data_IF_514117939017
#
_entry.id   IF_514117939017
#
_cell.length_a   1.000
_cell.length_b   1.000
_cell.length_c   1.000
_cell.angle_alpha   90.00
_cell.angle_beta   90.00
_cell.angle_gamma   90.00
#
_symmetry.space_group_name_H-M   'P 1'
#
loop_
_entity.id
_entity.type
_entity.pdbx_description
1 polymer ?
#
# COMPACT_ATOMS: atom_id res chain seq x y z
N UNK A 1 -64.05 -9.90 -25.65
CA UNK A 1 -63.80 -9.64 -24.38
C UNK A 1 -62.25 -10.11 -23.92
N UNK A 2 -61.82 -9.26 -23.65
CA UNK A 2 -60.21 -9.27 -22.86
C UNK A 2 -60.14 -8.69 -21.52
N UNK A 3 -59.98 -9.24 -20.28
CA UNK A 3 -60.35 -8.49 -18.83
C UNK A 3 -58.66 -7.75 -18.65
N UNK A 4 -59.29 -6.59 -17.86
CA UNK A 4 -57.68 -5.66 -17.56
C UNK A 4 -57.16 -6.19 -16.90
N UNK A 5 -55.90 -6.20 -16.89
CA UNK A 5 -54.94 -6.09 -15.60
C UNK A 5 -54.74 -4.85 -14.90
N UNK A 6 -55.06 -5.10 -14.01
CA UNK A 6 -54.66 -3.94 -12.63
C UNK A 6 -53.02 -3.86 -12.45
N UNK A 7 -53.04 -2.36 -12.27
CA UNK A 7 -51.47 -1.83 -12.16
C UNK A 7 -51.21 -1.87 -10.64
N UNK A 8 -50.74 -3.15 -10.36
CA UNK A 8 -50.31 -2.76 -9.03
C UNK A 8 -49.16 -1.70 -8.71
N UNK A 9 -49.35 -0.85 -8.14
CA UNK A 9 -48.38 0.53 -7.73
C UNK A 9 -47.58 0.10 -6.71
N UNK A 10 -46.64 -0.07 -7.05
CA UNK A 10 -45.30 -0.84 -5.92
C UNK A 10 -44.91 0.18 -5.64
N UNK A 11 -45.48 0.54 -4.37
CA UNK A 11 -44.71 1.45 -3.69
C UNK A 11 -43.59 0.79 -2.67
N UNK A 12 -42.62 1.56 -3.67
CA UNK A 12 -41.17 1.43 -3.27
C UNK A 12 -40.73 1.36 -1.13
N UNK A 13 -40.20 0.28 -1.08
CA UNK A 13 -40.25 0.48 0.56
C UNK A 13 -38.94 1.92 0.94
N UNK A 14 -39.83 2.19 2.12
CA UNK A 14 -38.76 3.47 2.90
C UNK A 14 -37.87 3.39 3.26
N UNK A 15 -36.97 2.63 2.92
CA UNK A 15 -35.54 1.89 3.90
C UNK A 15 -34.59 3.10 2.95
N UNK A 16 -34.87 3.99 1.71
CA UNK A 16 -33.90 4.87 1.29
C UNK A 16 -34.11 6.45 1.51
N UNK A 17 -34.31 6.21 2.47
CA UNK A 17 -33.93 7.71 3.47
C UNK A 17 -32.33 7.77 3.12
N UNK A 18 -31.51 8.38 2.16
CA UNK A 18 -30.67 8.63 1.83
C UNK A 18 -29.77 9.78 2.72
N UNK A 19 -29.08 8.78 3.73
CA UNK A 19 -28.66 9.81 4.87
C UNK A 19 -27.39 10.75 3.85
N UNK A 20 -27.98 12.31 3.72
CA UNK A 20 -27.42 13.01 3.27
C UNK A 20 -25.78 12.95 4.69
N UNK A 21 -24.64 11.63 4.70
CA UNK A 21 -23.90 11.91 4.91
C UNK A 21 -22.82 12.76 4.32
N UNK A 22 -22.76 14.32 5.46
CA UNK A 22 -21.95 15.36 5.04
C UNK A 22 -20.28 15.00 4.75
N UNK A 23 -19.50 14.86 3.70
CA UNK A 23 -18.56 14.48 3.89
C UNK A 23 -17.29 15.29 4.89
N UNK A 24 -16.51 14.30 5.74
CA UNK A 24 -15.49 14.86 6.42
C UNK A 24 -15.40 16.60 6.30
N UNK A 25 -14.99 16.71 4.68
CA UNK A 25 -14.12 17.72 4.70
C UNK A 25 -15.01 19.16 4.54
N UNK A 26 -16.71 18.72 4.20
CA UNK A 26 -17.17 19.68 4.22
C UNK A 26 -17.85 20.24 5.87
N UNK A 27 -17.99 19.01 7.17
CA UNK A 27 -18.25 19.32 8.37
C UNK A 27 -16.73 20.09 8.73
N UNK A 28 -15.22 20.07 8.34
CA UNK A 28 -14.30 20.62 8.97
C UNK A 28 -14.46 22.14 8.25
N UNK A 29 -15.31 21.79 7.08
CA UNK A 29 -15.65 23.45 6.47
C UNK A 29 -16.36 24.71 7.72
N UNK A 30 -17.52 23.43 7.89
CA UNK A 30 -18.33 24.40 8.63
C UNK A 30 -17.86 24.85 9.73
N UNK A 31 -16.73 23.92 10.40
CA UNK A 31 -16.05 24.13 11.89
C UNK A 31 -15.38 25.43 11.29
N UNK A 32 -14.33 25.89 10.33
CA UNK A 32 -13.92 27.00 10.06
C UNK A 32 -15.02 28.22 9.74
N UNK A 33 -15.98 27.86 9.32
CA UNK A 33 -16.97 29.04 9.08
C UNK A 33 -17.65 29.60 10.51
N UNK A 34 -17.67 28.67 11.36
CA UNK A 34 -18.19 29.03 12.68
C UNK A 34 -17.37 29.46 13.29
N UNK A 35 -15.91 29.27 13.09
CA UNK A 35 -14.66 30.14 13.93
C UNK A 35 -14.71 31.65 13.44
N UNK A 36 -14.80 31.52 12.10
CA UNK A 36 -14.39 33.12 11.54
C UNK A 36 -15.63 34.18 12.09
N UNK A 37 -17.06 33.55 11.92
CA UNK A 37 -17.83 33.43 12.66
C UNK A 37 -18.02 34.00 14.37
N UNK A 38 -17.35 33.82 15.00
CA UNK A 38 -17.27 34.02 16.43
C UNK A 38 -16.05 35.41 16.41
N UNK A 39 -15.34 35.62 15.95
CA UNK A 39 -14.39 36.96 15.79
C UNK A 39 -15.92 37.96 15.76
N UNK A 40 -16.75 38.29 14.72
CA UNK A 40 -17.53 39.36 14.56
C UNK A 40 -18.36 39.51 15.98
N UNK A 41 -18.99 38.55 16.57
CA UNK A 41 -19.60 39.15 17.92
C UNK A 41 -18.78 39.19 19.05
N UNK A 42 -17.60 38.91 19.28
CA UNK A 42 -16.26 39.32 20.61
C UNK A 42 -16.41 40.50 20.70
N UNK A 43 -16.75 41.31 20.01
CA UNK A 43 -16.88 42.48 19.98
C UNK A 43 -17.87 43.33 20.38
N UNK A 44 -19.26 42.68 20.55
CA UNK A 44 -20.49 43.24 21.05
C UNK A 44 -19.73 43.56 22.69
N UNK A 45 -20.68 45.17 22.77
CA UNK A 45 -20.28 46.11 23.89
C UNK A 45 -21.82 45.59 24.72
N UNK A 46 -22.83 44.75 24.29
CA UNK A 46 -24.06 44.42 25.55
C UNK A 46 -24.10 43.01 25.86
N UNK A 47 -23.97 42.79 27.20
CA UNK A 47 -23.36 41.81 27.92
C UNK A 47 -24.68 40.93 27.42
N UNK A 48 -26.09 41.00 27.38
CA UNK A 48 -27.26 39.96 27.35
C UNK A 48 -27.38 39.32 26.13
N UNK A 49 -27.32 40.37 24.83
CA UNK A 49 -26.76 39.95 23.79
C UNK A 49 -26.33 38.90 23.74
N UNK A 50 -24.94 39.17 24.08
CA UNK A 50 -23.31 37.91 23.85
C UNK A 50 -24.04 37.08 24.38
N UNK A 51 -24.50 37.09 25.51
CA UNK A 51 -24.58 35.64 26.28
C UNK A 51 -25.69 34.76 25.56
N UNK A 52 -26.61 35.73 24.81
CA UNK A 52 -27.63 34.71 23.63
C UNK A 52 -26.77 34.32 22.68
N UNK A 53 -26.23 34.89 22.12
CA UNK A 53 -25.47 34.59 20.58
C UNK A 53 -24.26 33.59 21.24
N UNK A 54 -23.44 33.59 22.38
CA UNK A 54 -23.18 32.72 22.69
C UNK A 54 -23.29 30.97 23.11
N UNK A 55 -24.42 31.22 23.75
CA UNK A 55 -24.80 29.90 24.15
C UNK A 55 -25.91 29.74 22.49
N UNK A 56 -26.15 30.46 22.02
CA UNK A 56 -26.38 29.64 20.31
C UNK A 56 -25.21 29.40 19.29
N UNK A 57 -24.00 29.88 19.67
CA UNK A 57 -23.08 29.41 19.18
C UNK A 57 -22.06 27.83 19.42
N UNK A 58 -22.25 27.65 20.91
CA UNK A 58 -22.12 26.56 21.68
C UNK A 58 -22.48 25.38 21.13
N UNK A 59 -24.21 25.52 21.13
CA UNK A 59 -25.15 24.77 20.56
C UNK A 59 -24.73 24.35 19.03
N UNK A 60 -24.55 25.21 18.50
CA UNK A 60 -23.94 24.89 17.21
C UNK A 60 -23.00 23.98 17.18
N UNK A 61 -21.89 24.25 18.14
CA UNK A 61 -20.47 23.93 17.62
C UNK A 61 -20.29 22.51 18.08
N UNK A 62 -21.09 22.11 19.50
CA UNK A 62 -21.69 21.07 19.65
C UNK A 62 -22.13 20.09 18.73
N UNK A 63 -23.14 19.96 17.92
CA UNK A 63 -23.20 19.96 16.93
C UNK A 63 -22.60 19.51 15.72
N UNK A 64 -21.85 20.16 15.49
CA UNK A 64 -20.35 19.48 14.42
C UNK A 64 -19.87 18.91 14.72
N UNK A 65 -19.36 18.82 16.42
CA UNK A 65 -18.43 18.00 16.72
C UNK A 65 -19.15 16.91 16.90
N UNK A 66 -19.94 16.27 17.21
CA UNK A 66 -21.20 15.16 16.92
C UNK A 66 -20.98 15.28 15.64
N UNK A 67 -21.40 15.38 14.73
CA UNK A 67 -21.41 15.03 13.47
C UNK A 67 -20.13 14.64 12.93
N UNK A 68 -18.80 15.29 12.98
CA UNK A 68 -17.72 14.93 13.02
C UNK A 68 -17.12 13.83 13.51
N UNK A 69 -17.43 13.66 15.07
CA UNK A 69 -17.01 12.07 15.84
C UNK A 69 -17.53 10.89 14.95
N UNK A 70 -18.51 10.99 14.50
CA UNK A 70 -19.85 10.13 14.03
C UNK A 70 -19.37 9.49 12.81
N UNK A 71 -18.76 10.69 11.95
CA UNK A 71 -18.14 10.13 10.58
C UNK A 71 -16.92 10.02 10.74
N UNK A 72 -15.59 10.34 11.63
CA UNK A 72 -14.09 9.92 11.76
C UNK A 72 -14.23 8.59 12.35
N UNK A 73 -15.38 8.01 13.38
CA UNK A 73 -16.01 6.84 13.53
C UNK A 73 -16.10 5.92 12.58
N UNK A 74 -17.10 6.03 11.64
CA UNK A 74 -17.39 5.09 10.88
C UNK A 74 -16.05 4.94 9.88
N UNK A 75 -15.73 5.88 9.28
CA UNK A 75 -13.98 6.12 8.54
C UNK A 75 -13.42 5.38 9.19
N UNK A 76 -13.33 5.26 10.70
CA UNK A 76 -12.26 4.52 11.26
C UNK A 76 -12.78 3.09 11.44
N UNK A 77 -13.66 2.66 11.60
CA UNK A 77 -14.64 1.36 11.31
C UNK A 77 -14.27 0.46 10.33
N UNK A 78 -14.40 1.37 8.88
CA UNK A 78 -14.29 0.62 7.77
C UNK A 78 -12.76 0.64 7.41
N UNK A 79 -11.62 1.55 7.57
CA UNK A 79 -10.24 1.07 7.46
C UNK A 79 -10.12 0.17 8.36
N UNK A 80 -10.62 -0.19 9.42
CA UNK A 80 -9.93 -1.43 10.60
C UNK A 80 -10.61 -2.52 9.54
N UNK A 81 -12.04 -3.38 9.19
CA UNK A 81 -12.96 -4.26 8.02
C UNK A 81 -11.59 -3.93 7.22
N UNK A 82 -11.32 -3.40 6.64
CA UNK A 82 -10.56 -2.95 4.95
C UNK A 82 -8.74 -3.64 5.73
N UNK A 83 -8.35 -3.56 6.77
CA UNK A 83 -7.34 -4.48 7.61
C UNK A 83 -7.39 -5.20 7.97
N UNK A 84 -8.40 -6.42 7.91
CA UNK A 84 -8.90 -7.24 8.46
C UNK A 84 -9.04 -8.21 6.87
N UNK A 85 -9.56 -7.57 5.84
CA UNK A 85 -9.81 -8.07 4.67
C UNK A 85 -8.11 -8.53 3.87
N UNK A 86 -7.99 -6.89 4.33
CA UNK A 86 -6.29 -7.39 3.81
C UNK A 86 -5.28 -8.48 4.31
N UNK A 87 -5.28 -8.74 5.86
CA UNK A 87 -4.92 -9.68 6.59
C UNK A 87 -5.48 -10.99 5.87
N UNK A 88 -6.71 -11.22 5.82
CA UNK A 88 -6.92 -12.40 5.15
C UNK A 88 -6.64 -12.95 3.55
N UNK A 89 -6.57 -11.70 2.89
CA UNK A 89 -6.54 -11.66 1.39
C UNK A 89 -4.78 -12.49 1.10
N UNK A 90 -3.87 -11.90 2.45
CA UNK A 90 -2.26 -11.98 1.93
C UNK A 90 -2.48 -13.34 2.85
N UNK A 91 -2.65 -13.77 3.40
CA UNK A 91 -3.06 -15.35 4.56
C UNK A 91 -3.25 -16.21 2.95
N UNK A 92 -4.49 -16.32 2.12
CA UNK A 92 -4.86 -17.29 1.19
C UNK A 92 -4.14 -17.14 -0.25
N UNK A 93 -2.63 -15.68 -0.45
CA UNK A 93 -2.34 -15.67 -1.42
C UNK A 93 -1.10 -16.22 -0.92
N UNK A 94 -0.58 -16.28 0.21
CA UNK A 94 1.16 -17.32 0.91
C UNK A 94 0.47 -18.57 1.29
N UNK A 95 -0.72 -19.01 0.93
CA UNK A 95 -1.08 -20.34 0.91
C UNK A 95 -0.94 -20.94 -1.00
N UNK A 96 -1.29 -20.09 -1.45
CA UNK A 96 -1.31 -20.37 -3.13
C UNK A 96 -0.22 -20.33 -3.84
N UNK A 97 0.78 -19.20 -3.08
CA UNK A 97 2.09 -18.98 -3.55
C UNK A 97 3.02 -20.49 -2.84
N UNK A 98 2.29 -20.59 -1.93
CA UNK A 98 3.14 -21.93 -1.67
C UNK A 98 3.16 -23.25 -2.72
N UNK A 99 1.55 -23.24 -2.83
CA UNK A 99 1.22 -24.50 -3.47
C UNK A 99 1.49 -24.20 -4.87
N UNK A 100 1.95 -22.68 -5.13
CA UNK A 100 2.43 -22.48 -6.55
C UNK A 100 4.19 -23.02 -6.64
N UNK A 101 4.82 -22.82 -5.94
CA UNK A 101 6.44 -22.99 -5.46
C UNK A 101 6.73 -24.57 -5.33
N UNK A 102 5.39 -25.05 -4.74
CA UNK A 102 5.67 -26.84 -4.64
C UNK A 102 5.69 -27.73 -6.03
N UNK A 103 4.76 -26.93 -6.86
CA UNK A 103 4.33 -27.37 -8.04
C UNK A 103 5.28 -27.41 -9.14
N UNK A 104 6.34 -25.92 -9.14
CA UNK A 104 7.14 -25.38 -10.21
C UNK A 104 8.70 -26.45 -9.37
N UNK A 105 8.88 -26.70 -8.26
CA UNK A 105 9.99 -27.27 -7.93
C UNK A 105 9.47 -28.79 -8.01
N UNK A 106 8.53 -29.42 -7.93
CA UNK A 106 7.97 -30.92 -8.39
C UNK A 106 8.37 -31.06 -10.17
N UNK A 107 8.03 -30.11 -10.85
CA UNK A 107 8.12 -29.86 -12.44
C UNK A 107 9.69 -29.71 -12.52
N UNK A 108 10.35 -28.68 -11.76
CA UNK A 108 11.51 -28.63 -12.44
C UNK A 108 12.45 -30.07 -11.82
N UNK A 109 12.36 -30.72 -10.66
CA UNK A 109 12.94 -31.78 -9.95
C UNK A 109 12.66 -32.96 -11.40
N UNK A 110 11.49 -33.55 -11.57
CA UNK A 110 11.59 -34.02 -12.93
C UNK A 110 12.09 -33.69 -14.17
N UNK A 111 11.94 -32.45 -14.84
CA UNK A 111 12.42 -32.09 -15.70
C UNK A 111 14.25 -32.32 -15.63
N UNK A 112 15.22 -31.43 -14.17
CA UNK A 112 16.11 -32.65 -14.07
C UNK A 112 16.30 -34.00 -14.03
N UNK A 113 15.61 -35.13 -13.60
CA UNK A 113 15.55 -36.28 -13.67
C UNK A 113 15.34 -36.83 -15.06
N UNK A 114 14.81 -35.91 -15.78
CA UNK A 114 14.56 -36.30 -17.18
C UNK A 114 15.19 -36.22 -18.06
N UNK A 115 16.34 -34.76 -17.64
CA UNK A 115 17.34 -34.97 -18.39
C UNK A 115 18.86 -35.83 -17.98
N UNK A 116 18.88 -35.83 -17.08
CA UNK A 116 19.96 -36.92 -16.39
C UNK A 116 19.69 -38.50 -17.06
N UNK A 117 18.31 -38.81 -17.07
CA UNK A 117 18.28 -40.12 -17.62
C UNK A 117 18.53 -40.00 -19.60
N UNK A 118 18.05 -39.18 -19.92
CA UNK A 118 18.39 -38.73 -21.33
C UNK A 118 20.28 -39.01 -21.58
N UNK A 119 20.74 -38.16 -20.59
CA UNK A 119 22.06 -38.01 -21.29
C UNK A 119 22.78 -39.50 -20.68
N UNK A 120 22.19 -40.26 -19.51
CA UNK A 120 22.65 -41.73 -19.50
C UNK A 120 22.63 -42.72 -20.59
N UNK A 121 21.28 -42.43 -21.06
CA UNK A 121 21.30 -43.23 -22.58
C UNK A 121 22.00 -42.92 -23.52
N UNK A 122 22.40 -41.61 -23.57
CA UNK A 122 22.87 -40.68 -24.70
C UNK A 122 21.88 -41.00 -25.98
N UNK A 123 20.49 -40.53 -25.43
CA UNK A 123 19.36 -40.14 -26.48
C UNK A 123 19.09 -38.41 -26.58
N UNK A 124 19.57 -38.06 -27.63
CA UNK A 124 18.94 -36.46 -27.32
C UNK A 124 17.66 -35.91 -27.62
N UNK A 125 16.65 -37.04 -28.40
CA UNK A 125 15.71 -36.92 -28.97
C UNK A 125 14.55 -37.68 -28.73
N UNK A 126 13.40 -37.44 -28.34
CA UNK A 126 12.21 -38.35 -28.13
C UNK A 126 11.54 -37.94 -28.65
N UNK A 127 10.48 -38.26 -29.32
CA UNK A 127 9.34 -38.16 -30.30
C UNK A 127 8.38 -38.97 -29.91
N UNK A 128 7.22 -38.62 -29.31
CA UNK A 128 6.44 -39.51 -28.85
C UNK A 128 4.75 -38.22 -29.08
N UNK A 129 4.21 -39.23 -29.62
CA UNK A 129 2.30 -38.36 -30.27
C UNK A 129 1.83 -37.31 -29.51
N UNK A 130 2.09 -37.19 -28.20
CA UNK A 130 1.92 -36.48 -26.85
C UNK A 130 2.63 -35.51 -26.40
N UNK A 131 4.03 -35.53 -26.79
CA UNK A 131 5.46 -35.23 -26.04
C UNK A 131 6.65 -34.96 -26.74
N UNK A 132 7.10 -33.99 -27.29
CA UNK A 132 8.54 -33.95 -28.50
C UNK A 132 9.37 -32.85 -27.24
N UNK A 133 10.38 -34.53 -26.99
CA UNK A 133 11.46 -33.62 -25.87
C UNK A 133 13.29 -33.68 -26.48
N UNK A 134 13.25 -32.87 -26.31
CA UNK A 134 15.34 -32.18 -27.20
C UNK A 134 16.12 -32.36 -26.28
N UNK A 135 17.12 -32.29 -25.79
CA UNK A 135 18.11 -31.99 -25.12
C UNK A 135 18.84 -31.04 -26.49
N UNK A 136 18.90 -29.41 -25.85
CA UNK A 136 19.99 -28.51 -26.66
C UNK A 136 21.06 -28.16 -25.21
N UNK A 137 21.95 -27.97 -26.09
CA UNK A 137 23.24 -27.02 -25.62
C UNK A 137 22.61 -25.90 -25.39
N UNK A 138 23.14 -25.39 -23.82
CA UNK A 138 23.00 -23.65 -23.39
C UNK A 138 23.64 -23.12 -23.64
N UNK A 139 23.76 -21.63 -24.62
CA UNK A 139 24.95 -20.66 -24.60
C UNK A 139 26.07 -20.72 -23.40
N UNK A 140 27.12 -21.15 -23.58
CA UNK A 140 28.34 -21.18 -23.45
C UNK A 140 28.02 -20.09 -21.90
N UNK A 141 28.53 -20.22 -20.70
CA UNK A 141 28.41 -19.74 -19.30
C UNK A 141 29.56 -19.49 -18.78
N UNK A 142 30.41 -18.22 -18.26
CA UNK A 142 31.78 -18.21 -17.88
C UNK A 142 31.24 -18.63 -16.57
N UNK A 143 31.94 -19.12 -16.02
CA UNK A 143 32.20 -19.99 -14.13
C UNK A 143 33.55 -19.15 -14.06
N UNK A 144 33.34 -18.67 -12.88
CA UNK A 144 34.10 -17.90 -11.85
C UNK A 144 34.60 -18.35 -11.41
N UNK A 145 35.40 -19.19 -10.41
CA UNK A 145 35.68 -20.10 -9.29
C UNK A 145 35.64 -19.09 -7.66
N UNK A 146 36.71 -17.89 -8.41
CA UNK A 146 36.77 -17.55 -6.93
C UNK A 146 36.95 -16.10 -7.54
N UNK A 147 35.63 -15.37 -7.73
CA UNK A 147 35.48 -13.73 -8.20
C UNK A 147 36.58 -13.04 -7.58
N UNK A 148 36.69 -12.78 -6.16
CA UNK A 148 38.06 -11.86 -5.34
C UNK A 148 39.11 -12.22 -6.18
N UNK A 149 39.45 -13.08 -6.15
CA UNK A 149 40.60 -13.21 -6.66
C UNK A 149 40.59 -12.79 -8.35
N UNK A 150 39.86 -13.29 -9.21
CA UNK A 150 39.71 -12.76 -10.55
C UNK A 150 39.51 -11.46 -10.41
N UNK A 151 38.72 -10.88 -9.74
CA UNK A 151 38.77 -8.89 -9.29
C UNK A 151 40.10 -8.20 -9.38
N UNK A 152 40.88 -8.93 -8.18
CA UNK A 152 42.09 -8.57 -7.87
C UNK A 152 43.00 -8.95 -9.44
N UNK A 153 43.13 -9.90 -9.95
CA UNK A 153 43.64 -10.51 -11.36
C UNK A 153 43.25 -9.27 -12.52
N UNK A 154 42.45 -9.13 -12.41
CA UNK A 154 41.33 -8.00 -13.35
C UNK A 154 41.95 -6.52 -13.17
N UNK A 155 42.07 -6.29 -11.86
CA UNK A 155 42.83 -5.25 -11.63
C UNK A 155 44.09 -4.87 -11.87
N UNK A 156 44.80 -5.89 -11.35
CA UNK A 156 46.35 -5.90 -11.40
C UNK A 156 46.86 -6.23 -13.28
N UNK A 157 46.16 -6.80 -13.91
CA UNK A 157 45.97 -6.84 -15.34
C UNK A 157 45.54 -5.07 -16.18
N UNK A 158 45.07 -4.25 -15.11
CA UNK A 158 44.65 -3.01 -16.12
C UNK A 158 43.03 -3.59 -16.85
N UNK A 159 42.54 -4.28 -16.60
CA UNK A 159 41.45 -4.89 -17.15
C UNK A 159 39.96 -4.33 -16.64
N UNK A 160 39.92 -3.04 -16.86
CA UNK A 160 38.31 -2.60 -15.99
C UNK A 160 37.40 -2.57 -16.87
N UNK A 161 37.02 -2.75 -18.33
CA UNK A 161 36.05 -3.00 -18.89
C UNK A 161 35.50 -4.47 -18.61
N UNK A 162 35.94 -5.12 -17.39
CA UNK A 162 35.68 -6.61 -16.90
C UNK A 162 35.02 -6.06 -15.67
N UNK A 163 35.07 -4.85 -14.97
CA UNK A 163 34.98 -4.75 -13.79
C UNK A 163 33.57 -3.69 -13.65
N UNK A 164 32.53 -4.10 -12.90
CA UNK A 164 31.51 -3.08 -12.36
C UNK A 164 31.78 -1.85 -10.79
N UNK A 165 32.35 -0.62 -11.22
CA UNK A 165 32.56 -0.11 -9.75
C UNK A 165 30.73 0.92 -9.28
N UNK A 166 30.57 0.30 -8.36
CA UNK A 166 28.77 1.02 -7.75
C UNK A 166 29.55 2.32 -6.62
N UNK A 167 28.53 3.60 -6.72
CA UNK A 167 28.73 4.66 -6.17
C UNK A 167 28.52 4.56 -5.03
N UNK A 168 29.15 5.24 -3.76
CA UNK A 168 29.18 5.17 -2.42
C UNK A 168 27.70 5.19 -2.28
N UNK A 169 27.11 4.51 -1.40
CA UNK A 169 25.84 4.73 -0.53
C UNK A 169 26.11 5.54 0.73
N UNK A 170 25.37 6.88 0.81
CA UNK A 170 24.62 7.32 1.79
C UNK A 170 24.20 6.70 2.79
N UNK A 171 24.95 6.73 4.14
CA UNK A 171 23.99 6.53 5.05
C UNK A 171 23.86 7.01 5.73
N UNK A 172 21.99 7.42 5.58
CA UNK A 172 21.55 8.31 6.25
C UNK A 172 20.76 8.49 7.68
N UNK A 173 20.89 7.38 8.00
CA UNK A 173 21.05 6.51 9.40
C UNK A 173 22.01 7.38 10.63
N UNK A 174 23.32 7.29 10.09
CA UNK A 174 24.36 8.20 10.87
C UNK A 174 24.63 9.41 10.72
N UNK A 175 24.29 9.88 9.34
CA UNK A 175 24.26 11.15 9.11
C UNK A 175 22.84 11.88 10.15
N UNK A 176 21.80 11.26 10.57
CA UNK A 176 20.21 11.47 11.26
C UNK A 176 21.24 11.54 12.50
N UNK A 177 21.66 10.78 12.94
CA UNK A 177 22.76 11.09 14.38
C UNK A 177 23.29 11.62 14.63
N UNK A 178 24.63 12.45 13.76
CA UNK A 178 25.17 13.57 13.89
C UNK A 178 24.56 14.77 14.16
N UNK A 179 23.50 14.75 12.52
CA UNK A 179 22.59 16.17 13.07
C UNK A 179 21.76 15.95 13.70
N UNK A 180 21.47 14.87 15.02
CA UNK A 180 20.99 14.72 16.48
C UNK A 180 21.90 15.57 17.21
N UNK A 181 23.27 14.96 17.46
CA UNK A 181 24.16 15.69 18.40
C UNK A 181 25.16 17.04 18.19
N UNK A 182 24.05 18.16 16.62
CA UNK A 182 24.69 19.42 16.70
C UNK A 182 25.41 19.64 15.94
N UNK A 183 25.98 18.63 14.47
CA UNK A 183 26.77 18.52 13.62
C UNK A 183 25.90 18.88 12.81
N UNK A 184 26.40 20.30 12.02
CA UNK A 184 25.54 21.12 10.56
C UNK A 184 26.30 20.27 9.35
N UNK A 185 25.53 19.78 8.77
CA UNK A 185 25.62 19.28 7.31
C UNK A 185 25.16 20.26 6.48
N UNK A 186 25.70 21.13 5.78
CA UNK A 186 25.21 21.79 4.59
C UNK A 186 24.60 20.85 3.68
N UNK A 187 22.64 21.18 3.37
CA UNK A 187 21.77 20.56 3.03
C UNK A 187 21.37 19.12 3.22
N UNK A 188 21.43 19.00 4.71
CA UNK A 188 20.27 17.91 5.41
C UNK A 188 19.66 19.10 6.51
N UNK A 189 18.55 18.80 6.84
CA UNK A 189 17.37 19.55 7.98
C UNK A 189 17.08 18.04 8.45
N UNK A 190 16.80 18.36 9.71
CA UNK A 190 15.75 17.13 10.41
C UNK A 190 14.18 17.84 10.27
N UNK A 191 13.19 16.58 9.38
CA UNK A 191 11.81 17.56 9.32
C UNK A 191 10.88 16.35 10.51
N UNK A 192 9.95 17.01 11.35
CA UNK A 192 9.06 16.15 11.85
C UNK A 192 7.81 16.42 10.88
N UNK A 193 6.77 14.78 10.89
CA UNK A 193 5.79 14.71 9.80
C UNK A 193 5.07 13.93 11.07
N UNK A 194 3.51 14.49 11.12
CA UNK A 194 2.60 13.81 12.41
C UNK A 194 2.05 12.94 11.38
N UNK A 195 1.97 11.05 11.75
CA UNK A 195 1.24 10.53 11.56
C UNK A 195 -0.12 10.16 12.04
N UNK A 196 -1.35 9.57 11.43
CA UNK A 196 -2.70 8.80 11.84
C UNK A 196 -1.92 7.67 12.31
N UNK A 197 -3.16 7.19 13.62
CA UNK A 197 -2.82 6.03 14.02
C UNK A 197 -4.32 5.63 14.14
N UNK A 198 -4.42 4.65 13.45
CA UNK A 198 -5.87 3.89 13.74
C UNK A 198 -5.88 2.57 14.58
N UNK A 199 -6.13 2.60 15.76
CA UNK A 199 -6.15 1.49 16.77
C UNK A 199 -7.23 0.70 16.77
#
# INVERSE_FOLDING_TARGET
MMPARSRRKNSLPQCCRRYNMAKLFEISNDFAELFDRFEDFNEMEDPAEKEAILQAWYNTLEGIEGEFEIKAESIGQYIKQLRVEIAAMKEEEQRLAQRRRTKEHNAEGLSIYLKTCMEQVHRDKIDTPRCRISLRNNAETVQIDNESLFVRMLQQHGRDDLLRYKEPEIRKTEVKKLLQSGEVFHGARLIRTRSLVIK
#
